data_IF_353377325773
#
_entry.id   IF_353377325773
#
_cell.length_a   1.000
_cell.length_b   1.000
_cell.length_c   1.000
_cell.angle_alpha   90.00
_cell.angle_beta   90.00
_cell.angle_gamma   90.00
#
_symmetry.space_group_name_H-M   'P 1'
#
loop_
_entity.id
_entity.type
_entity.pdbx_description
1 polymer ?
#
# COMPACT_ATOMS: atom_id res chain seq x y z
N UNK A 1 -6.52 9.94 16.69
CA UNK A 1 -5.96 8.82 17.13
C UNK A 1 -6.51 7.82 16.98
N UNK A 2 -6.74 7.20 15.28
CA UNK A 2 -8.65 7.00 14.39
C UNK A 2 -8.52 5.24 15.34
N UNK A 3 -7.70 4.66 15.73
CA UNK A 3 -7.48 3.29 15.64
C UNK A 3 -7.34 2.44 17.57
N UNK A 4 -7.04 3.70 18.00
CA UNK A 4 -6.79 3.63 19.50
C UNK A 4 -7.40 2.83 20.22
N UNK A 5 -9.17 2.83 19.78
CA UNK A 5 -9.68 1.83 20.55
C UNK A 5 -10.16 0.30 20.28
N UNK A 6 -9.63 0.49 18.71
CA UNK A 6 -9.63 -1.31 18.36
C UNK A 6 -8.24 -1.70 18.68
N UNK A 7 -8.20 -3.30 18.78
CA UNK A 7 -7.20 -4.15 18.84
C UNK A 7 -6.38 -4.28 17.65
N UNK A 8 -6.02 -3.16 17.13
CA UNK A 8 -5.30 -3.67 16.18
C UNK A 8 -3.88 -2.67 15.74
N UNK A 9 -2.87 -3.70 15.59
CA UNK A 9 -1.50 -2.89 15.31
C UNK A 9 -1.07 -2.11 14.08
N UNK A 10 -1.08 -0.94 13.99
CA UNK A 10 -0.33 -0.15 13.24
C UNK A 10 1.11 0.11 13.46
N UNK A 11 1.70 -0.24 12.11
CA UNK A 11 2.99 0.47 12.20
C UNK A 11 3.18 1.40 11.06
N UNK A 12 4.90 2.23 11.05
CA UNK A 12 5.04 2.56 9.84
C UNK A 12 6.29 2.28 9.51
N UNK A 13 6.26 2.49 8.06
CA UNK A 13 7.47 2.19 7.64
C UNK A 13 7.96 3.28 6.49
N UNK A 14 8.61 4.48 6.85
CA UNK A 14 9.17 5.45 6.20
C UNK A 14 10.86 6.27 6.99
N UNK A 15 11.09 6.98 6.46
CA UNK A 15 12.31 7.21 6.89
C UNK A 15 12.44 7.94 8.34
N UNK A 16 11.70 8.05 9.13
CA UNK A 16 11.32 8.69 10.45
C UNK A 16 11.96 7.66 10.98
N UNK A 17 11.82 6.42 10.90
CA UNK A 17 11.99 5.41 11.49
C UNK A 17 13.40 4.62 11.96
N UNK A 18 14.11 4.25 12.90
CA UNK A 18 15.43 3.57 13.19
C UNK A 18 15.58 2.30 11.95
N UNK A 19 16.81 2.15 11.60
CA UNK A 19 16.56 0.78 11.14
C UNK A 19 16.46 -0.58 11.71
N UNK A 20 16.77 -0.42 13.05
CA UNK A 20 16.15 -1.81 14.23
C UNK A 20 14.58 -1.23 13.87
N UNK A 21 14.07 -0.59 13.76
CA UNK A 21 12.39 -0.24 14.23
C UNK A 21 12.15 -1.39 12.57
N UNK A 22 12.41 -0.33 11.67
CA UNK A 22 12.26 -0.81 9.98
C UNK A 22 12.38 -2.12 10.49
N UNK A 23 13.28 -2.90 10.60
CA UNK A 23 13.87 -4.40 10.54
C UNK A 23 12.62 -5.48 11.06
N UNK A 24 12.01 -4.96 12.63
CA UNK A 24 11.03 -5.24 13.38
C UNK A 24 9.55 -5.48 12.92
N UNK A 25 9.63 -4.27 12.20
CA UNK A 25 8.56 -4.12 11.48
C UNK A 25 8.01 -5.30 10.37
N UNK A 26 9.18 -5.31 9.72
CA UNK A 26 9.25 -6.10 8.41
C UNK A 26 9.02 -7.82 9.00
N UNK A 27 9.88 -7.64 9.91
CA UNK A 27 9.86 -9.49 10.62
C UNK A 27 8.06 -9.61 11.28
N UNK A 28 8.00 -8.33 11.91
CA UNK A 28 6.39 -8.82 12.49
C UNK A 28 5.47 -9.08 11.59
N UNK A 29 5.52 -7.93 10.21
CA UNK A 29 4.73 -8.21 9.35
C UNK A 29 4.54 -9.62 8.60
N UNK A 30 5.90 -10.01 8.19
CA UNK A 30 5.86 -11.41 8.02
C UNK A 30 5.51 -12.49 8.70
N UNK A 31 5.31 -12.14 10.10
CA UNK A 31 4.73 -13.41 11.26
C UNK A 31 2.85 -12.97 10.93
N UNK A 32 2.85 -12.11 10.57
CA UNK A 32 1.39 -11.60 10.41
C UNK A 32 0.74 -10.60 11.65
N UNK A 33 2.17 -10.43 12.20
CA UNK A 33 0.86 -9.25 13.57
C UNK A 33 1.11 -8.24 13.42
N UNK A 34 1.41 -7.45 12.26
CA UNK A 34 1.23 -6.46 12.19
C UNK A 34 0.06 -6.14 11.16
N UNK A 35 -1.22 -5.62 11.79
CA UNK A 35 -2.50 -5.87 11.12
C UNK A 35 -2.71 -4.85 9.52
N UNK A 36 -2.25 -2.97 10.23
CA UNK A 36 -1.65 -2.65 8.88
C UNK A 36 -0.65 -1.42 9.25
N UNK A 37 0.05 -1.68 8.04
CA UNK A 37 1.27 -1.22 7.45
C UNK A 37 1.45 -0.12 6.90
N UNK A 38 1.70 1.35 7.21
CA UNK A 38 1.55 2.47 6.32
C UNK A 38 2.84 3.01 5.93
N UNK A 39 3.05 3.31 4.63
CA UNK A 39 4.30 4.10 4.40
C UNK A 39 4.43 4.14 3.10
N UNK A 40 5.68 4.71 2.47
CA UNK A 40 6.09 5.41 1.36
C UNK A 40 6.38 3.79 0.31
N UNK A 41 6.88 4.47 -0.92
CA UNK A 41 7.32 3.07 -2.19
C UNK A 41 8.14 2.03 -1.35
N UNK A 42 8.85 2.29 -0.45
CA UNK A 42 9.70 1.31 0.32
C UNK A 42 8.76 -0.47 0.99
N UNK A 43 7.90 -0.29 1.11
CA UNK A 43 6.55 -1.09 1.16
C UNK A 43 6.93 -1.96 0.14
N UNK A 44 6.58 -1.59 -1.29
CA UNK A 44 6.97 -2.37 -2.52
C UNK A 44 8.23 -3.23 -2.72
N UNK A 45 9.21 -2.80 -1.60
CA UNK A 45 10.47 -3.70 -2.12
C UNK A 45 10.58 -5.18 -1.81
N UNK A 46 11.46 -5.87 -2.27
CA UNK A 46 11.56 -7.24 -1.80
C UNK A 46 11.78 -8.00 -1.04
N UNK A 47 12.40 -7.12 -0.12
CA UNK A 47 12.43 -7.79 1.70
C UNK A 47 11.05 -7.69 2.50
N UNK A 48 10.51 -6.93 1.76
CA UNK A 48 9.17 -6.71 2.61
C UNK A 48 7.73 -7.58 2.03
N UNK A 49 7.66 -9.00 3.17
CA UNK A 49 6.43 -9.53 2.96
C UNK A 49 5.47 -9.93 3.90
N UNK A 50 4.40 -10.10 3.02
CA UNK A 50 3.00 -10.00 3.41
C UNK A 50 2.59 -11.05 3.93
N UNK A 51 2.09 -11.77 5.22
CA UNK A 51 1.38 -13.00 5.72
C UNK A 51 0.39 -13.29 4.90
N UNK A 52 -0.39 -12.44 4.75
CA UNK A 52 -1.68 -12.50 3.99
C UNK A 52 -2.16 -10.81 3.80
N UNK A 53 -1.94 -10.38 2.63
CA UNK A 53 -2.55 -9.07 1.90
C UNK A 53 -3.55 -8.88 1.63
N UNK A 54 -5.06 -8.58 2.53
CA UNK A 54 -6.44 -8.69 2.19
C UNK A 54 -6.62 -7.04 1.20
N UNK A 55 -5.72 -5.50 1.39
CA UNK A 55 -6.12 -4.86 0.69
C UNK A 55 -5.04 -4.12 0.36
N UNK A 56 -5.10 -3.17 -0.51
CA UNK A 56 -3.88 -2.50 -0.94
C UNK A 56 -4.25 -1.09 -0.84
N UNK A 57 -4.00 0.08 -0.11
CA UNK A 57 -4.26 1.00 -0.76
C UNK A 57 -3.22 2.04 -1.17
N UNK A 58 -3.48 2.76 -2.26
CA UNK A 58 -2.64 3.90 -2.93
C UNK A 58 -2.84 4.78 -2.98
N UNK A 59 -2.38 6.09 -2.50
CA UNK A 59 -2.57 7.07 -2.35
C UNK A 59 -1.60 7.53 -3.81
N UNK A 60 -2.03 8.69 -4.76
CA UNK A 60 -1.47 9.43 -5.78
C UNK A 60 -1.08 8.40 -6.77
N UNK A 61 -1.38 7.41 -7.08
CA UNK A 61 -0.14 6.44 -7.63
C UNK A 61 -0.06 6.92 -9.13
N UNK A 62 -0.02 7.97 -9.65
CA UNK A 62 0.47 8.71 -10.43
C UNK A 62 1.90 9.52 -10.09
N UNK A 63 2.37 9.26 -8.80
CA UNK A 63 3.51 9.71 -8.72
C UNK A 63 4.65 8.23 -8.24
N UNK A 64 3.89 7.24 -8.40
CA UNK A 64 4.81 5.96 -8.65
C UNK A 64 5.51 5.46 -10.02
N UNK A 65 6.71 5.27 -9.63
CA UNK A 65 7.32 5.08 -11.17
C UNK A 65 7.19 3.65 -11.71
N UNK A 66 7.69 3.43 -12.53
CA UNK A 66 6.84 2.04 -13.87
C UNK A 66 7.45 0.54 -13.09
N UNK A 67 8.62 0.48 -12.70
CA UNK A 67 8.89 -0.28 -11.45
C UNK A 67 7.86 -0.44 -10.58
N UNK A 68 7.29 0.24 -9.57
CA UNK A 68 6.27 0.36 -8.94
C UNK A 68 4.98 -0.08 -8.94
N UNK A 69 4.73 0.73 -10.14
CA UNK A 69 3.16 -0.26 -10.46
C UNK A 69 2.69 -1.40 -11.10
N UNK A 70 4.45 -2.13 -11.86
CA UNK A 70 4.38 -2.95 -12.29
C UNK A 70 4.44 -4.25 -10.72
N UNK A 71 5.25 -3.87 -9.68
CA UNK A 71 5.03 -4.74 -8.37
C UNK A 71 3.38 -4.60 -7.66
N UNK A 72 2.91 -3.47 -7.76
CA UNK A 72 1.66 -3.14 -7.61
C UNK A 72 0.92 -4.10 -8.50
N UNK A 73 0.87 -3.89 -9.92
CA UNK A 73 0.29 -4.85 -10.98
C UNK A 73 -0.10 -6.62 -10.32
N UNK A 74 1.08 -7.03 -9.81
CA UNK A 74 1.77 -7.92 -9.51
C UNK A 74 -0.01 -8.58 -8.87
N UNK A 75 0.47 -7.73 -6.82
CA UNK A 75 -0.44 -7.68 -6.14
C UNK A 75 -1.43 -7.52 -6.20
N UNK A 76 -1.67 -6.63 -7.31
CA UNK A 76 -3.78 -6.82 -7.44
C UNK A 76 -4.31 -7.71 -8.21
N UNK A 77 -3.36 -8.96 -8.39
CA UNK A 77 -4.13 -10.00 -9.21
C UNK A 77 -4.90 -11.00 -7.97
N UNK A 78 -4.42 -10.84 -6.86
CA UNK A 78 -5.05 -11.70 -5.50
C UNK A 78 -5.54 -10.90 -4.30
N UNK A 79 -5.67 -9.72 -4.89
CA UNK A 79 -5.87 -8.45 -3.40
C UNK A 79 -6.46 -7.77 -4.28
N UNK A 80 -7.41 -7.03 -2.91
CA UNK A 80 -8.18 -5.85 -3.44
C UNK A 80 -7.81 -4.27 -2.94
N UNK A 81 -7.98 -3.59 -4.22
CA UNK A 81 -7.06 -2.13 -4.49
C UNK A 81 -8.10 -1.07 -3.98
N UNK A 82 -7.44 -0.28 -3.17
CA UNK A 82 -8.64 0.79 -3.45
C UNK A 82 -7.21 1.98 -3.96
N UNK A 83 -7.87 2.67 -5.26
CA UNK A 83 -6.76 3.52 -5.74
C UNK A 83 -7.16 5.01 -4.76
N UNK A 84 -6.32 6.03 -4.46
CA UNK A 84 -6.89 7.13 -4.03
C UNK A 84 -6.27 8.60 -4.62
N UNK A 85 -6.56 9.31 -5.38
CA UNK A 85 -6.03 10.38 -6.05
C UNK A 85 -7.20 11.68 -5.70
N UNK A 86 -6.21 13.15 -5.10
CA UNK A 86 -6.48 14.09 -5.29
C UNK A 86 -6.76 14.86 -6.57
N UNK A 87 -6.12 14.27 -7.90
CA UNK A 87 -6.38 15.17 -9.32
C UNK A 87 -7.65 14.31 -9.67
N UNK A 88 -9.11 14.67 -10.04
CA UNK A 88 -9.84 14.18 -10.75
C UNK A 88 -9.60 13.97 -12.09
N UNK A 89 -10.14 12.62 -12.91
CA UNK A 89 -10.29 12.51 -14.41
C UNK A 89 -10.50 13.20 -14.37
N UNK A 90 -10.45 13.66 -15.79
CA UNK A 90 -11.03 14.79 -16.84
C UNK A 90 -12.35 14.07 -17.36
N UNK A 91 -13.87 14.00 -16.92
CA UNK A 91 -14.64 13.86 -17.51
C UNK A 91 -15.05 13.37 -18.79
N UNK A 92 -14.47 13.80 -19.71
CA UNK A 92 -14.34 12.91 -21.00
C UNK A 92 -13.58 11.77 -21.26
N UNK A 93 -12.36 11.74 -20.87
CA UNK A 93 -11.75 10.42 -20.11
C UNK A 93 -12.11 9.34 -19.67
N UNK A 94 -13.46 9.58 -18.25
CA UNK A 94 -14.40 9.07 -17.52
C UNK A 94 -14.91 8.62 -18.29
N UNK A 95 -15.80 8.98 -18.98
CA UNK A 95 -16.78 8.81 -19.92
C UNK A 95 -16.66 7.24 -21.06
N UNK A 96 -15.27 7.37 -21.91
CA UNK A 96 -14.46 6.78 -22.41
C UNK A 96 -14.32 5.83 -21.66
N UNK A 97 -13.17 5.80 -20.25
CA UNK A 97 -13.21 4.76 -19.48
C UNK A 97 -14.68 3.53 -19.16
N UNK A 98 -15.69 4.14 -18.81
CA UNK A 98 -16.76 3.48 -18.61
C UNK A 98 -17.00 2.38 -19.69
N UNK A 99 -16.82 3.02 -20.84
CA UNK A 99 -17.30 1.98 -21.82
C UNK A 99 -16.49 1.03 -22.42
N UNK A 100 -14.79 0.59 -21.55
CA UNK A 100 -14.15 -0.11 -21.81
C UNK A 100 -14.05 -0.94 -20.42
N UNK A 101 -14.84 -1.19 -20.15
CA UNK A 101 -15.16 -2.05 -18.67
C UNK A 101 -16.01 -3.59 -19.06
#
# INVERSE_FOLDING_TARGET
QRMKEFPVRVELLCRFRTPAQQKKAIEDLKKGQVDVIIGTHRILSKDVQFKNLGLLIVDEEQRFGVTHKEKIKQLKKDVDVLTLTATPIPRTLHMSLIGIR
#
